data_IF_490550162878
#
_entry.id   IF_490550162878
#
_cell.length_a   1.000
_cell.length_b   1.000
_cell.length_c   1.000
_cell.angle_alpha   90.00
_cell.angle_beta   90.00
_cell.angle_gamma   90.00
#
_symmetry.space_group_name_H-M   'P 1'
#
loop_
_entity.id
_entity.type
_entity.pdbx_description
1 polymer ?
#
# COMPACT_ATOMS: atom_id res chain seq x y z
N UNK A 1 2.76 -2.93 6.88
CA UNK A 1 1.52 -2.73 6.47
C UNK A 1 0.61 -3.15 5.38
N UNK A 2 1.65 -3.46 3.76
CA UNK A 2 0.85 -4.71 3.15
C UNK A 2 -0.04 -5.51 3.18
N UNK A 3 0.76 -6.91 3.66
CA UNK A 3 -0.15 -7.54 4.32
C UNK A 3 -1.16 -7.84 4.91
N UNK A 4 -1.46 -6.78 5.78
CA UNK A 4 -2.70 -6.22 6.76
C UNK A 4 -4.02 -5.80 5.40
N UNK A 5 -3.72 -5.11 4.76
CA UNK A 5 -4.46 -4.57 3.81
C UNK A 5 -5.02 -5.97 2.75
N UNK A 6 -4.07 -6.46 2.26
CA UNK A 6 -4.74 -7.92 1.70
C UNK A 6 -5.15 -8.99 2.35
N UNK A 7 -4.72 -9.09 3.97
CA UNK A 7 -6.04 -9.53 4.82
C UNK A 7 -7.60 -9.09 4.67
N UNK A 8 -7.57 -8.03 4.81
CA UNK A 8 -8.50 -6.84 5.02
C UNK A 8 -9.52 -7.05 3.99
N UNK A 9 -8.68 -7.04 2.67
CA UNK A 9 -9.32 -7.45 1.28
C UNK A 9 -9.85 -8.51 1.54
N UNK A 10 -9.14 -9.78 1.44
CA UNK A 10 -9.67 -11.47 1.82
C UNK A 10 -11.09 -11.49 2.54
N UNK A 11 -10.55 -10.71 4.24
CA UNK A 11 -11.65 -10.47 5.10
C UNK A 11 -13.16 -9.98 4.56
N UNK A 12 -13.32 -9.36 3.15
CA UNK A 12 -14.25 -8.24 2.28
C UNK A 12 -14.14 -7.36 3.34
N UNK A 13 -12.93 -6.42 3.81
CA UNK A 13 -13.40 -5.16 4.33
C UNK A 13 -12.91 -4.14 3.51
N UNK A 14 -13.15 -3.97 2.57
CA UNK A 14 -12.77 -3.51 1.38
C UNK A 14 -12.78 -1.72 1.10
N UNK A 15 -13.41 -1.34 2.16
CA UNK A 15 -13.56 -0.05 2.44
C UNK A 15 -12.17 0.65 3.44
N UNK A 16 -11.93 -0.30 4.52
CA UNK A 16 -10.74 0.01 5.29
C UNK A 16 -9.51 -0.51 4.66
N UNK A 17 -9.05 -1.60 3.45
CA UNK A 17 -8.40 -2.29 3.06
C UNK A 17 -7.70 -0.96 2.38
N UNK A 18 -8.64 -0.19 1.33
CA UNK A 18 -8.59 0.75 0.48
C UNK A 18 -8.33 1.81 1.12
N UNK A 19 -8.69 2.16 2.56
CA UNK A 19 -8.48 3.52 3.01
C UNK A 19 -7.01 3.58 3.85
N UNK A 20 -6.59 2.66 4.17
CA UNK A 20 -5.62 1.77 4.54
C UNK A 20 -4.09 2.07 3.15
N UNK A 21 -4.37 1.77 2.24
CA UNK A 21 -3.56 1.60 1.06
C UNK A 21 -3.85 2.98 0.73
N UNK A 22 -4.30 3.58 0.38
CA UNK A 22 -4.22 5.18 0.00
C UNK A 22 -3.73 5.67 1.28
N UNK A 23 -3.53 5.68 2.74
CA UNK A 23 -2.64 6.11 3.39
C UNK A 23 -1.10 6.09 2.77
N UNK A 24 -1.33 4.86 2.84
CA UNK A 24 0.55 4.08 2.71
C UNK A 24 0.94 5.17 1.11
N UNK A 25 0.41 4.83 0.39
CA UNK A 25 0.50 5.85 -1.01
C UNK A 25 0.45 7.13 -0.89
N UNK A 26 0.26 7.80 -0.02
CA UNK A 26 0.53 9.45 0.12
C UNK A 26 2.24 9.70 1.48
N UNK A 27 2.53 8.34 1.82
CA UNK A 27 3.92 9.23 2.35
C UNK A 27 5.01 8.31 1.26
N UNK A 28 4.87 8.27 0.21
CA UNK A 28 5.29 7.83 -0.89
C UNK A 28 6.30 9.66 -0.97
N UNK A 29 7.52 9.06 -1.44
CA UNK A 29 8.39 10.45 -1.62
C UNK A 29 7.62 10.75 -3.66
N UNK A 30 8.17 12.20 -3.82
CA UNK A 30 7.59 13.04 -5.41
C UNK A 30 8.12 11.88 -6.63
N UNK A 31 8.95 10.57 -6.54
CA UNK A 31 9.56 10.16 -7.22
C UNK A 31 8.76 8.62 -6.76
N UNK A 32 7.85 8.79 -5.98
CA UNK A 32 6.58 7.62 -5.93
C UNK A 32 7.46 6.37 -5.01
N UNK A 33 8.54 6.44 -4.57
CA UNK A 33 9.41 5.56 -3.43
C UNK A 33 8.88 5.43 -1.81
N UNK A 34 8.79 4.50 -1.46
CA UNK A 34 8.63 3.94 0.23
C UNK A 34 10.30 3.46 0.69
N UNK A 35 10.09 3.80 2.02
CA UNK A 35 11.32 3.26 2.48
C UNK A 35 10.74 1.77 3.41
N UNK A 36 11.71 1.52 4.32
CA UNK A 36 11.23 -0.30 4.86
C UNK A 36 10.29 0.16 6.21
N UNK A 37 10.46 1.29 6.75
CA UNK A 37 9.83 1.77 7.77
C UNK A 37 9.55 2.98 7.95
N UNK A 38 8.15 3.70 8.40
CA UNK A 38 7.77 5.11 8.38
C UNK A 38 7.80 5.47 10.16
N UNK A 39 8.05 6.82 10.29
CA UNK A 39 7.85 7.02 11.86
C UNK A 39 5.93 7.09 12.21
N UNK A 40 5.66 6.84 13.34
CA UNK A 40 4.10 6.50 13.74
C UNK A 40 3.78 8.19 13.96
N UNK A 41 4.02 8.96 14.25
CA UNK A 41 4.23 10.11 14.50
C UNK A 41 3.99 11.51 13.40
N UNK A 42 5.23 11.50 12.37
CA UNK A 42 5.34 12.59 11.81
C UNK A 42 5.08 11.55 10.13
N UNK A 43 5.18 10.79 9.94
CA UNK A 43 5.44 9.93 8.35
C UNK A 43 6.57 9.87 8.02
N UNK A 44 7.45 10.78 8.75
CA UNK A 44 9.12 10.45 7.49
C UNK A 44 9.66 8.91 7.93
N UNK A 45 9.73 8.63 6.71
CA UNK A 45 10.43 7.49 6.03
C UNK A 45 11.92 7.38 6.45
N UNK A 46 11.86 5.80 7.29
CA UNK A 46 12.88 5.56 7.86
C UNK A 46 13.39 4.28 7.45
N UNK A 47 14.54 3.83 8.15
CA UNK A 47 15.67 2.30 7.64
C UNK A 47 15.79 2.82 6.06
N UNK A 48 15.91 1.38 5.68
CA UNK A 48 15.95 1.41 4.17
C UNK A 48 15.47 1.86 2.93
N UNK A 49 16.66 2.85 2.11
CA UNK A 49 15.32 3.35 0.79
C UNK A 49 16.48 3.45 -0.64
N UNK A 50 15.59 3.80 -1.22
CA UNK A 50 14.31 2.89 -1.25
C UNK A 50 13.94 1.35 -1.14
N UNK A 51 12.87 0.95 -0.04
CA UNK A 51 12.85 -0.44 -0.19
C UNK A 51 12.10 -1.19 -1.12
N UNK A 52 13.05 -2.18 -2.01
CA UNK A 52 12.00 -3.05 -2.91
C UNK A 52 11.04 -3.77 -2.02
N UNK A 53 10.95 -4.29 -0.72
CA UNK A 53 9.89 -4.94 -0.41
C UNK A 53 8.35 -4.35 -0.37
N UNK A 54 8.84 -2.84 0.36
CA UNK A 54 7.60 -2.06 0.31
C UNK A 54 6.99 -2.09 -0.89
N UNK A 55 7.75 -1.86 -1.96
CA UNK A 55 7.43 -1.43 -3.26
C UNK A 55 6.67 -2.81 -3.82
N UNK A 56 6.96 -3.82 -3.65
CA UNK A 56 6.18 -5.34 -3.98
C UNK A 56 4.69 -5.22 -3.32
N UNK A 57 5.16 -4.96 -2.18
CA UNK A 57 3.44 -4.70 -1.41
C UNK A 57 3.11 -3.85 -2.21
N UNK A 58 3.14 -2.64 -2.15
CA UNK A 58 1.99 -1.57 -3.44
C UNK A 58 1.87 -2.07 -5.08
N UNK A 59 2.83 -2.96 -5.63
CA UNK A 59 2.10 -3.68 -6.84
C UNK A 59 1.14 -4.64 -6.37
N UNK A 60 1.33 -5.57 -5.25
CA UNK A 60 0.44 -6.22 -5.05
C UNK A 60 -0.88 -5.56 -4.63
N UNK A 61 -0.84 -5.30 -3.70
CA UNK A 61 -2.14 -4.06 -3.22
C UNK A 61 -2.97 -3.48 -4.20
N UNK A 62 -1.89 -3.46 -5.55
CA UNK A 62 -2.83 -2.32 -6.30
C UNK A 62 -3.42 -3.31 -7.34
N UNK A 63 -2.82 -4.60 -7.24
CA UNK A 63 -3.87 -5.54 -8.18
C UNK A 63 -4.77 -6.11 -7.95
N UNK A 64 -4.53 -6.23 -6.17
CA UNK A 64 -5.57 -7.00 -5.48
C UNK A 64 -6.41 -6.15 -5.56
N UNK A 65 -6.79 -5.10 -4.87
CA UNK A 65 -7.48 -4.13 -5.01
C UNK A 65 -8.27 -3.12 -6.60
N UNK A 66 -7.87 -3.45 -7.18
CA UNK A 66 -8.29 -3.05 -8.68
C UNK A 66 -9.46 -3.49 -9.15
N UNK A 67 -10.69 -3.26 -9.86
CA UNK A 67 -11.30 -3.48 -10.24
C UNK A 67 -11.31 -4.82 -11.79
N UNK A 68 -12.01 -5.83 -11.63
CA UNK A 68 -11.60 -6.80 -12.48
C UNK A 68 -11.80 -5.90 -13.91
N UNK A 69 -10.96 -6.45 -14.75
CA UNK A 69 -11.02 -5.87 -16.32
C UNK A 69 -11.84 -6.17 -16.92
N UNK A 70 -12.64 -7.50 -16.21
CA UNK A 70 -14.07 -7.40 -16.82
C UNK A 70 -15.09 -7.67 -16.74
N UNK A 71 -14.89 -6.02 -15.61
CA UNK A 71 -16.42 -5.33 -14.90
C UNK A 71 -16.35 -4.02 -16.09
N UNK A 72 -15.34 -3.64 -16.60
CA UNK A 72 -15.33 -2.64 -18.00
C UNK A 72 -16.02 -2.97 -18.89
N UNK A 73 -15.82 -4.21 -19.65
CA UNK A 73 -16.25 -4.31 -20.63
C UNK A 73 -18.39 -4.85 -20.55
#
# INVERSE_FOLDING_TARGET
TFWLIEALHIAGRDAEARGLFKAMLSHRTPSGLLSEDLDFDTGELWGNFPQTYSLVGVINCAGLLSKSWDTIR
#
